data_IF_097430455823
#
_entry.id   IF_097430455823
#
_cell.length_a   1.000
_cell.length_b   1.000
_cell.length_c   1.000
_cell.angle_alpha   90.00
_cell.angle_beta   90.00
_cell.angle_gamma   90.00
#
_symmetry.space_group_name_H-M   'P 1'
#
loop_
_entity.id
_entity.type
_entity.pdbx_description
1 polymer ?
#
# COMPACT_ATOMS: atom_id res chain seq x y z
N UNK A 1 4.63 1.03 12.64
CA UNK A 1 3.54 0.63 11.45
C UNK A 1 4.57 -0.82 10.26
N UNK A 2 5.64 -1.05 10.26
CA UNK A 2 5.90 -1.87 9.30
C UNK A 2 6.50 -3.02 9.69
N UNK A 3 6.57 -3.20 11.52
CA UNK A 3 7.22 -4.10 11.98
C UNK A 3 6.46 -4.44 13.23
N UNK A 4 5.03 -4.79 13.27
CA UNK A 4 4.74 -4.89 14.42
C UNK A 4 4.95 -5.78 15.32
N UNK A 5 4.99 -6.58 14.71
CA UNK A 5 5.76 -8.26 15.83
C UNK A 5 6.22 -9.24 14.40
N UNK A 6 6.91 -10.42 14.94
CA UNK A 6 7.55 -11.00 14.33
C UNK A 6 6.54 -11.50 13.15
N UNK A 7 5.35 -12.27 13.46
CA UNK A 7 4.79 -12.88 12.47
C UNK A 7 3.82 -12.11 11.68
N UNK A 8 3.82 -10.56 11.83
CA UNK A 8 2.83 -8.92 11.07
C UNK A 8 4.24 -8.13 11.21
N UNK A 9 5.20 -8.46 10.47
CA UNK A 9 6.11 -7.41 9.68
C UNK A 9 6.17 -7.89 8.34
N UNK A 10 6.06 -6.52 7.61
CA UNK A 10 6.27 -7.38 5.90
C UNK A 10 7.78 -6.84 6.44
N UNK A 11 8.48 -6.17 6.57
CA UNK A 11 10.07 -5.53 6.39
C UNK A 11 11.29 -6.80 7.31
N UNK A 12 10.15 -7.87 7.99
CA UNK A 12 10.63 -9.28 8.08
C UNK A 12 10.46 -10.09 6.91
N UNK A 13 9.35 -10.19 6.32
CA UNK A 13 8.81 -11.42 5.56
C UNK A 13 9.93 -10.39 4.29
N UNK A 14 9.90 -9.19 3.93
CA UNK A 14 10.68 -8.80 2.50
C UNK A 14 12.38 -9.22 3.12
N UNK A 15 12.82 -9.14 3.93
CA UNK A 15 14.20 -9.66 4.50
C UNK A 15 14.60 -11.19 3.99
N UNK A 16 13.36 -11.92 5.07
CA UNK A 16 13.23 -13.33 4.06
C UNK A 16 13.50 -14.07 3.11
N UNK A 17 12.56 -12.89 2.05
CA UNK A 17 12.63 -13.19 0.91
C UNK A 17 14.24 -12.51 -0.07
N UNK A 18 15.41 -11.99 1.24
CA UNK A 18 16.32 -11.51 0.55
C UNK A 18 17.02 -10.37 -0.46
N UNK A 19 15.90 -9.23 0.10
CA UNK A 19 15.85 -8.15 -0.09
C UNK A 19 16.52 -7.52 1.28
N UNK A 20 17.48 -6.63 0.61
CA UNK A 20 17.66 -5.55 1.59
C UNK A 20 16.77 -4.57 2.46
N UNK A 21 16.73 -4.46 3.42
CA UNK A 21 15.37 -3.00 3.45
C UNK A 21 15.86 -2.03 4.32
N UNK A 22 15.65 -0.83 3.91
CA UNK A 22 16.10 0.55 4.22
C UNK A 22 14.66 0.97 5.09
N UNK A 23 14.85 1.51 5.65
CA UNK A 23 13.16 2.08 6.60
C UNK A 23 13.61 3.99 6.66
N UNK A 24 13.04 4.87 6.31
CA UNK A 24 12.59 6.08 6.13
C UNK A 24 11.94 6.58 7.89
N UNK A 25 13.02 6.66 9.15
CA UNK A 25 12.17 7.64 10.37
C UNK A 25 12.12 9.04 10.13
N UNK A 26 10.80 9.97 10.06
CA UNK A 26 10.60 10.87 9.55
C UNK A 26 10.35 11.54 10.69
N UNK A 27 10.97 11.19 12.07
CA UNK A 27 11.08 12.00 13.00
C UNK A 27 9.96 12.47 13.92
N UNK A 28 9.63 13.34 14.61
CA UNK A 28 8.44 14.23 15.00
C UNK A 28 9.20 15.64 15.20
N UNK A 29 7.93 15.89 14.08
CA UNK A 29 8.57 17.95 14.25
C UNK A 29 7.72 18.72 15.78
N UNK A 30 8.73 19.19 15.69
CA UNK A 30 9.02 20.24 16.66
C UNK A 30 8.46 21.68 16.01
N UNK A 31 8.07 22.61 16.72
CA UNK A 31 8.03 24.21 16.66
C UNK A 31 8.96 24.45 15.75
N UNK A 32 10.20 24.03 15.75
CA UNK A 32 11.00 24.60 14.48
C UNK A 32 10.70 24.23 12.94
N UNK A 33 10.04 23.32 13.23
CA UNK A 33 9.62 22.43 12.14
C UNK A 33 8.23 22.89 11.26
N UNK A 34 7.12 23.54 11.75
CA UNK A 34 6.60 24.68 11.28
C UNK A 34 6.74 25.47 9.59
N UNK A 35 7.62 25.82 9.30
CA UNK A 35 7.98 25.73 8.25
C UNK A 35 7.97 24.82 6.96
N UNK A 36 8.56 23.70 7.25
CA UNK A 36 9.09 22.57 6.91
C UNK A 36 7.83 22.30 5.35
N UNK A 37 7.81 22.29 4.37
CA UNK A 37 6.95 22.25 3.02
C UNK A 37 7.16 21.10 2.58
N UNK A 38 6.12 21.05 1.07
CA UNK A 38 6.79 19.54 0.41
C UNK A 38 7.37 19.44 -0.47
N UNK A 39 8.51 20.56 -0.46
CA UNK A 39 10.09 20.57 -0.90
C UNK A 39 10.96 19.91 0.06
N UNK A 40 10.89 20.42 1.54
CA UNK A 40 11.67 19.86 2.34
C UNK A 40 11.69 18.59 2.08
N UNK A 41 10.65 17.41 2.49
CA UNK A 41 10.29 16.28 2.58
C UNK A 41 10.88 16.00 1.12
N UNK A 42 10.63 16.17 -0.15
CA UNK A 42 10.97 15.57 -1.24
C UNK A 42 12.50 15.44 -1.31
N UNK A 43 12.55 16.88 -1.24
CA UNK A 43 14.34 17.33 -2.11
C UNK A 43 15.12 17.45 -1.00
N UNK A 44 14.62 17.46 0.01
CA UNK A 44 15.78 17.84 1.56
C UNK A 44 15.87 16.18 1.72
N UNK A 45 14.66 15.74 2.69
CA UNK A 45 15.00 14.12 3.39
C UNK A 45 14.71 13.44 2.17
N UNK A 46 13.81 12.61 1.69
CA UNK A 46 13.85 11.62 0.62
C UNK A 46 15.11 11.87 -0.35
N UNK A 47 15.80 13.03 -1.06
CA UNK A 47 16.60 12.66 -1.89
C UNK A 47 17.77 12.56 -1.00
N UNK A 48 18.51 12.91 -0.11
CA UNK A 48 19.20 12.62 0.71
C UNK A 48 19.28 11.28 1.41
N UNK A 49 18.35 10.62 1.83
CA UNK A 49 18.11 9.62 1.87
C UNK A 49 18.47 8.45 1.09
N UNK A 50 17.90 8.49 -0.19
CA UNK A 50 18.25 7.89 -1.54
C UNK A 50 19.71 8.30 -1.73
N UNK A 51 20.51 8.94 -1.87
CA UNK A 51 21.29 9.55 -2.38
C UNK A 51 22.57 8.43 -1.33
N UNK A 52 21.69 8.59 0.43
CA UNK A 52 23.32 7.89 0.99
C UNK A 52 22.91 6.79 0.41
N UNK A 53 21.85 5.92 0.42
CA UNK A 53 21.64 4.33 0.06
C UNK A 53 22.04 4.27 -0.75
N UNK A 54 22.00 5.07 -2.67
CA UNK A 54 22.84 4.36 -3.34
C UNK A 54 24.50 4.76 -3.12
N UNK A 55 24.74 5.49 -2.14
CA UNK A 55 26.17 6.11 -2.12
C UNK A 55 27.03 4.31 -1.45
N UNK A 56 26.64 4.14 -0.50
CA UNK A 56 26.49 2.98 0.84
C UNK A 56 26.58 1.85 -0.04
N UNK A 57 25.46 1.47 -1.00
CA UNK A 57 25.23 0.38 -1.85
C UNK A 57 25.96 0.34 -2.87
N UNK A 58 26.63 1.23 -3.25
CA UNK A 58 27.48 1.59 -4.74
C UNK A 58 26.06 1.39 -5.87
N UNK A 59 24.88 1.50 -5.91
CA UNK A 59 23.91 1.48 -7.05
C UNK A 59 23.69 2.70 -7.89
N UNK A 60 23.37 2.58 -8.52
CA UNK A 60 23.10 4.31 -9.03
C UNK A 60 21.54 4.19 -9.39
N UNK A 61 20.42 3.77 -8.64
CA UNK A 61 19.46 3.26 -8.57
C UNK A 61 19.09 2.50 -7.77
N UNK A 62 17.94 2.49 -7.00
CA UNK A 62 17.12 1.83 -5.69
C UNK A 62 15.68 1.66 -6.20
N UNK A 63 15.24 0.35 -5.27
CA UNK A 63 13.79 0.49 -5.40
C UNK A 63 13.33 1.12 -4.41
N UNK A 64 11.89 2.48 -4.92
CA UNK A 64 11.74 3.27 -3.41
C UNK A 64 10.35 2.55 -3.14
N UNK A 65 9.92 2.28 -2.59
CA UNK A 65 8.44 1.64 -1.78
C UNK A 65 7.94 2.61 -0.46
N UNK A 66 6.65 3.07 -1.48
CA UNK A 66 5.92 4.33 -0.76
C UNK A 66 4.55 3.96 -0.17
N UNK A 67 4.16 4.23 1.06
CA UNK A 67 2.70 3.52 1.38
C UNK A 67 1.92 4.88 1.94
N UNK A 68 0.72 5.09 1.59
CA UNK A 68 -0.28 5.70 1.86
C UNK A 68 0.49 7.25 1.32
N UNK A 69 0.47 8.39 2.20
CA UNK A 69 1.21 9.50 1.88
C UNK A 69 2.21 9.40 1.21
N UNK A 70 3.17 8.54 2.05
CA UNK A 70 4.31 8.33 1.60
C UNK A 70 4.66 7.42 0.56
N UNK A 71 3.61 6.82 -0.56
CA UNK A 71 3.21 6.51 -1.72
C UNK A 71 2.72 7.95 -2.74
N UNK A 72 2.34 8.55 -2.53
CA UNK A 72 2.20 10.21 -3.14
C UNK A 72 2.98 10.85 -3.22
N UNK A 73 4.38 10.88 -2.54
CA UNK A 73 5.47 11.13 -1.85
C UNK A 73 6.92 10.60 -2.93
N UNK A 74 6.68 9.28 -2.82
CA UNK A 74 7.20 8.58 -3.69
C UNK A 74 7.15 8.59 -5.38
N UNK A 75 5.91 8.45 -5.48
CA UNK A 75 5.54 8.81 -6.99
C UNK A 75 6.13 10.43 -7.46
N UNK A 76 5.85 11.27 -6.89
CA UNK A 76 6.24 12.68 -7.01
C UNK A 76 8.03 12.47 -6.97
N UNK A 77 8.52 11.83 -5.99
CA UNK A 77 10.09 11.68 -6.00
C UNK A 77 10.58 11.02 -7.41
N UNK A 78 10.12 10.04 -7.56
CA UNK A 78 9.85 9.59 -8.59
C UNK A 78 9.56 9.93 -10.26
N UNK A 79 8.96 10.74 -10.22
CA UNK A 79 8.66 11.93 -11.32
C UNK A 79 10.09 13.21 -11.37
N UNK A 80 10.13 13.33 -10.51
CA UNK A 80 11.84 14.39 -9.93
C UNK A 80 12.91 13.73 -10.52
N UNK A 81 13.30 12.64 -10.11
CA UNK A 81 14.42 11.94 -10.18
C UNK A 81 14.11 10.75 -10.77
N UNK A 82 13.65 10.35 -11.93
CA UNK A 82 13.67 8.75 -12.22
C UNK A 82 15.00 8.10 -12.19
N UNK A 83 16.02 8.95 -12.80
CA UNK A 83 17.49 7.75 -12.77
C UNK A 83 17.68 7.59 -10.95
N UNK A 84 16.76 8.06 -10.09
CA UNK A 84 17.90 7.27 -8.92
C UNK A 84 16.70 6.09 -9.01
N UNK A 85 15.65 6.27 -9.34
CA UNK A 85 14.77 4.95 -8.99
C UNK A 85 14.47 3.93 -9.61
N UNK A 86 14.92 2.53 -9.77
CA UNK A 86 15.37 1.98 -10.24
C UNK A 86 13.76 0.79 -10.88
N UNK A 87 13.12 0.64 -9.35
CA UNK A 87 11.48 0.35 -9.81
C UNK A 87 10.73 1.23 -8.20
N UNK A 88 9.55 1.55 -8.67
CA UNK A 88 8.30 2.17 -7.70
C UNK A 88 7.55 0.89 -7.25
N UNK A 89 7.32 0.88 -6.13
CA UNK A 89 6.06 0.11 -5.46
C UNK A 89 5.40 1.24 -4.62
N UNK A 90 4.15 1.68 -4.99
CA UNK A 90 2.96 2.38 -4.29
C UNK A 90 2.31 1.38 -3.48
N UNK A 91 1.62 2.05 -2.29
CA UNK A 91 0.79 1.08 -1.60
C UNK A 91 -0.33 1.68 -1.16
N UNK A 92 -1.98 0.98 -1.33
CA UNK A 92 -3.13 2.18 -0.68
C UNK A 92 -2.59 4.02 -0.91
N UNK A 93 -2.15 4.35 -1.79
CA UNK A 93 -1.46 5.68 -1.71
C UNK A 93 -2.50 6.17 -2.88
N UNK A 94 -3.08 7.66 -2.55
CA UNK A 94 -3.77 8.58 -3.23
C UNK A 94 -3.08 9.33 -4.49
N UNK A 95 -3.53 8.81 -5.63
CA UNK A 95 -2.56 10.08 -6.51
C UNK A 95 -3.93 10.96 -7.59
N UNK A 96 -4.94 10.74 -7.71
CA UNK A 96 -6.38 11.04 -8.04
C UNK A 96 -7.77 11.64 -7.45
N UNK A 97 -7.36 12.98 -6.45
CA UNK A 97 -8.16 13.59 -5.26
C UNK A 97 -8.89 13.97 -5.76
N UNK A 98 -9.60 13.81 -7.00
CA UNK A 98 -11.26 14.23 -7.27
C UNK A 98 -11.93 13.23 -7.07
N UNK A 99 -11.75 11.84 -6.12
CA UNK A 99 -12.84 11.30 -6.12
C UNK A 99 -13.73 11.88 -4.32
N UNK A 100 -15.29 12.07 -4.38
CA UNK A 100 -15.94 12.11 -3.29
C UNK A 100 -16.12 10.73 -2.34
N UNK A 101 -15.59 9.53 -3.12
CA UNK A 101 -15.86 8.57 -1.88
C UNK A 101 -14.88 8.96 -0.87
N UNK A 102 -15.22 8.30 0.74
CA UNK A 102 -14.33 8.59 1.66
C UNK A 102 -14.38 10.20 2.15
N UNK A 103 -14.86 9.83 4.14
CA UNK A 103 -15.02 10.99 4.92
C UNK A 103 -13.50 12.17 4.58
N UNK A 104 -12.39 11.33 4.29
CA UNK A 104 -11.38 12.06 4.32
C UNK A 104 -11.27 13.01 3.19
N UNK A 105 -11.34 12.72 1.99
CA UNK A 105 -11.82 13.21 0.68
C UNK A 105 -12.78 14.61 0.99
N UNK A 106 -14.02 14.09 1.33
CA UNK A 106 -14.87 15.14 1.38
C UNK A 106 -14.33 16.26 2.56
N UNK A 107 -14.16 15.58 3.77
CA UNK A 107 -13.49 16.69 4.51
C UNK A 107 -12.45 17.62 4.35
N UNK A 108 -11.46 17.08 3.76
CA UNK A 108 -10.52 18.00 3.37
C UNK A 108 -10.31 18.84 2.28
N UNK A 109 -11.56 18.54 0.74
CA UNK A 109 -11.92 19.59 0.14
C UNK A 109 -12.60 20.85 0.81
N UNK A 110 -12.99 20.71 2.10
CA UNK A 110 -13.99 21.80 2.54
C UNK A 110 -13.13 22.92 3.82
N UNK A 111 -12.05 21.82 4.53
CA UNK A 111 -11.24 22.11 5.30
C UNK A 111 -10.79 23.70 5.27
N UNK A 112 -10.49 24.59 5.90
CA UNK A 112 -9.62 25.67 5.87
C UNK A 112 -8.42 25.31 6.05
N UNK A 113 -7.24 25.02 5.54
CA UNK A 113 -6.19 24.68 5.77
C UNK A 113 -5.29 25.62 6.24
N UNK A 114 -5.98 26.97 6.12
CA UNK A 114 -4.94 28.08 7.02
C UNK A 114 -5.13 28.41 7.88
N UNK A 115 -6.64 28.36 7.98
CA UNK A 115 -6.94 28.63 9.71
C UNK A 115 -6.71 27.64 10.81
N UNK A 116 -6.33 25.92 10.04
CA UNK A 116 -5.47 24.93 10.74
C UNK A 116 -3.96 25.31 11.28
N UNK A 117 -3.67 25.81 10.07
CA UNK A 117 -1.96 25.61 10.01
C UNK A 117 -1.77 27.20 10.97
N UNK A 118 -2.29 27.96 10.68
CA UNK A 118 -2.12 28.84 11.62
C UNK A 118 -2.31 29.37 13.00
N UNK A 119 -3.46 28.02 13.53
CA UNK A 119 -3.53 28.06 14.95
C UNK A 119 -2.52 27.17 15.25
N UNK A 120 -2.11 25.93 14.51
CA UNK A 120 -1.79 24.78 15.47
C UNK A 120 -0.04 24.89 14.91
N UNK A 121 0.43 25.66 13.78
CA UNK A 121 1.79 25.65 13.43
C UNK A 121 2.17 24.21 13.14
N UNK A 122 2.43 23.07 14.13
CA UNK A 122 2.84 21.67 13.61
C UNK A 122 1.31 21.09 14.00
N UNK A 123 0.24 20.28 13.46
CA UNK A 123 -0.66 19.83 13.84
C UNK A 123 -0.29 18.75 14.53
N UNK A 124 -0.86 18.49 15.61
CA UNK A 124 -0.82 17.72 17.02
C UNK A 124 -1.29 16.27 15.94
N UNK A 125 -0.61 14.97 16.54
CA UNK A 125 -0.74 13.81 16.07
C UNK A 125 -2.17 13.32 16.59
N UNK A 126 -2.65 13.66 17.65
CA UNK A 126 -3.99 13.74 18.23
C UNK A 126 -5.17 14.07 17.62
N UNK A 127 -4.71 15.44 16.86
CA UNK A 127 -5.79 15.88 15.95
C UNK A 127 -5.93 15.17 14.65
N UNK A 128 -5.05 14.94 14.31
CA UNK A 128 -5.08 14.04 13.30
C UNK A 128 -5.18 12.58 12.84
N UNK A 129 -5.54 12.33 14.44
CA UNK A 129 -5.77 10.49 14.79
C UNK A 129 -7.24 11.03 14.86
N UNK A 130 -7.36 11.75 15.59
CA UNK A 130 -8.95 12.37 15.76
C UNK A 130 -9.77 12.16 14.56
N UNK A 131 -8.83 12.73 13.83
CA UNK A 131 -9.79 12.87 12.33
C UNK A 131 -9.83 11.63 11.96
N UNK A 132 -8.63 10.55 11.84
CA UNK A 132 -8.83 9.25 11.26
C UNK A 132 -9.83 8.42 11.50
N UNK A 133 -9.82 8.41 13.51
CA UNK A 133 -10.82 7.41 14.55
C UNK A 133 -12.33 8.02 13.87
N UNK A 134 -12.68 9.30 13.21
CA UNK A 134 -13.95 9.54 12.78
C UNK A 134 -14.19 9.17 11.46
N UNK A 135 -13.51 9.05 10.80
CA UNK A 135 -13.90 8.45 9.13
C UNK A 135 -14.39 7.03 9.15
N UNK A 136 -14.24 5.94 10.21
CA UNK A 136 -15.05 4.80 10.80
C UNK A 136 -15.47 4.70 12.26
N UNK A 137 -16.10 5.51 12.64
CA UNK A 137 -16.27 5.65 13.56
C UNK A 137 -16.94 4.62 14.48
N UNK A 138 -17.71 3.96 13.73
CA UNK A 138 -18.69 2.55 14.47
C UNK A 138 -17.32 1.66 14.20
N UNK A 139 -16.61 1.43 13.53
CA UNK A 139 -15.80 0.33 13.39
C UNK A 139 -14.96 0.46 14.19
N UNK A 140 -14.10 1.64 14.39
CA UNK A 140 -12.49 2.06 15.09
C UNK A 140 -13.42 2.19 16.27
N UNK A 141 -14.35 2.71 16.78
CA UNK A 141 -14.34 2.68 18.54
C UNK A 141 -15.59 2.05 19.48
N UNK A 142 -16.29 2.05 18.28
CA UNK A 142 -17.91 0.66 19.11
C UNK A 142 -17.22 -1.13 18.64
N UNK A 143 -16.91 -1.51 17.16
CA UNK A 143 -17.04 -2.54 16.91
C UNK A 143 -15.64 -3.28 17.32
N UNK A 144 -14.69 -2.43 17.44
CA UNK A 144 -13.14 -2.99 18.59
C UNK A 144 -13.33 -3.09 19.90
N UNK A 145 -13.97 -2.95 20.46
CA UNK A 145 -14.47 -3.04 21.92
C UNK A 145 -14.90 -4.29 22.14
N UNK A 146 -16.65 -4.58 21.13
CA UNK A 146 -17.13 -5.82 20.91
C UNK A 146 -16.21 -6.69 20.37
N UNK A 147 -15.82 -6.64 19.50
CA UNK A 147 -14.78 -7.47 19.08
C UNK A 147 -13.36 -8.20 20.55
N UNK A 148 -12.75 -7.21 20.99
CA UNK A 148 -11.98 -7.02 22.35
C UNK A 148 -13.09 -8.39 23.12
N UNK A 149 -13.99 -8.14 23.06
CA UNK A 149 -14.75 -9.17 24.46
C UNK A 149 -14.52 -10.36 24.14
N UNK A 150 -14.32 -10.50 22.95
CA UNK A 150 -14.29 -12.08 21.75
C UNK A 150 -12.86 -12.77 22.04
N UNK A 151 -11.79 -12.03 22.84
CA UNK A 151 -10.84 -12.44 22.70
C UNK A 151 -9.84 -12.04 23.98
N UNK A 152 -10.82 -11.82 25.05
CA UNK A 152 -10.02 -11.61 25.97
C UNK A 152 -10.01 -12.52 27.26
N UNK A 153 -10.31 -13.88 26.50
CA UNK A 153 -9.88 -15.04 26.74
C UNK A 153 -8.53 -15.86 26.23
N UNK A 154 -7.84 -15.41 25.36
CA UNK A 154 -6.76 -15.48 24.74
C UNK A 154 -5.90 -14.28 24.60
N UNK A 155 -4.67 -14.78 25.19
CA UNK A 155 -4.02 -13.81 26.14
C UNK A 155 -3.12 -13.18 24.72
N UNK A 156 -2.65 -13.97 23.41
CA UNK A 156 -2.03 -13.43 22.41
C UNK A 156 -2.84 -12.57 21.67
N UNK A 157 -4.47 -12.83 21.59
CA UNK A 157 -4.92 -11.94 20.87
C UNK A 157 -5.47 -10.86 21.05
N UNK A 158 -5.01 -10.84 22.56
CA UNK A 158 -5.53 -9.21 23.47
C UNK A 158 -4.49 -8.75 23.75
N UNK A 159 -3.03 -9.10 23.47
CA UNK A 159 -1.85 -8.87 23.45
C UNK A 159 -1.66 -7.95 22.19
N UNK A 160 -2.09 -8.69 20.96
CA UNK A 160 -2.34 -8.42 19.41
C UNK A 160 -3.16 -7.37 19.41
N UNK A 161 -4.25 -6.93 20.15
CA UNK A 161 -5.16 -5.97 20.16
C UNK A 161 -4.30 -4.97 20.92
N UNK A 162 -3.90 -4.69 21.98
CA UNK A 162 -3.54 -3.62 23.00
C UNK A 162 -2.01 -3.31 22.01
N UNK A 163 -1.61 -3.80 21.15
CA UNK A 163 -0.37 -3.53 20.27
C UNK A 163 -0.78 -2.47 19.57
N UNK A 164 -2.25 -3.20 18.37
CA UNK A 164 -2.74 -1.81 17.77
C UNK A 164 -3.20 -1.02 18.18
N UNK A 165 -3.42 -0.61 19.39
CA UNK A 165 -4.32 0.09 20.11
C UNK A 165 -3.22 1.05 20.57
N UNK A 166 -1.73 0.74 20.89
CA UNK A 166 -0.39 1.54 21.13
C UNK A 166 -0.57 2.05 19.65
N UNK A 167 -0.22 1.20 18.81
CA UNK A 167 0.22 1.86 17.73
C UNK A 167 -0.65 3.45 16.52
N UNK A 168 -2.08 3.08 16.79
CA UNK A 168 -3.13 4.01 16.83
C UNK A 168 -3.33 5.08 17.23
N UNK A 169 -2.58 5.01 18.86
CA UNK A 169 -2.41 6.45 19.49
C UNK A 169 -1.04 6.94 19.35
N UNK A 170 -0.47 6.42 18.78
CA UNK A 170 1.20 6.30 18.27
C UNK A 170 1.25 7.24 16.86
N UNK A 171 0.63 8.64 17.23
CA UNK A 171 0.19 9.36 16.06
C UNK A 171 1.84 10.81 16.31
N UNK A 172 2.55 10.64 15.92
CA UNK A 172 3.14 11.43 15.34
C UNK A 172 2.82 13.19 14.77
N UNK A 173 2.63 13.54 15.27
CA UNK A 173 2.43 15.89 14.80
C UNK A 173 2.74 15.68 12.96
N UNK A 174 2.65 16.55 12.17
CA UNK A 174 2.79 16.87 10.93
C UNK A 174 2.78 18.60 10.84
N UNK A 175 4.14 18.56 9.95
CA UNK A 175 4.79 20.06 9.71
C UNK A 175 3.74 20.49 8.87
N UNK A 176 2.78 22.02 9.79
CA UNK A 176 1.72 22.57 9.26
C UNK A 176 1.93 23.07 7.77
N UNK A 177 3.08 23.91 7.00
CA UNK A 177 3.43 24.00 5.60
C UNK A 177 3.42 22.70 5.02
N UNK A 178 3.55 21.87 5.16
CA UNK A 178 3.52 20.87 4.33
C UNK A 178 2.57 20.40 4.30
N UNK A 179 1.33 20.05 5.24
CA UNK A 179 0.04 19.85 5.35
C UNK A 179 -1.17 21.14 4.89
N UNK A 180 -0.31 22.14 4.58
CA UNK A 180 -0.94 23.32 3.91
C UNK A 180 -1.23 22.94 2.54
N UNK A 181 0.42 22.77 2.09
CA UNK A 181 0.07 22.84 0.97
C UNK A 181 -0.37 21.23 0.09
N UNK A 182 0.01 20.62 0.70
CA UNK A 182 -0.47 19.14 0.32
C UNK A 182 -1.92 18.91 0.63
N UNK A 183 -2.88 19.62 1.35
CA UNK A 183 -4.28 20.07 1.46
C UNK A 183 -4.94 20.91 0.03
N UNK A 184 -4.23 21.76 0.24
CA UNK A 184 -4.51 22.91 -0.93
C UNK A 184 -4.08 22.17 -2.26
N UNK A 185 -3.11 21.89 -2.47
CA UNK A 185 -2.53 21.37 -4.08
C UNK A 185 -2.90 19.76 -4.69
N UNK A 186 -3.26 18.76 -3.59
CA UNK A 186 -3.49 17.74 -4.09
C UNK A 186 -5.36 17.71 -3.59
N UNK A 187 -5.66 17.85 -2.11
CA UNK A 187 -6.98 17.25 -1.99
C UNK A 187 -8.43 18.83 -2.63
N UNK A 188 -7.72 19.74 -2.98
CA UNK A 188 -8.25 21.18 -3.06
C UNK A 188 -8.57 20.97 -4.84
N UNK A 189 -7.52 21.33 -5.17
CA UNK A 189 -7.19 21.83 -6.55
C UNK A 189 -6.44 20.47 -7.21
N UNK A 190 -6.15 19.31 -6.89
CA UNK A 190 -5.78 18.17 -7.61
C UNK A 190 -4.60 18.64 -8.86
N UNK A 191 -3.67 19.46 -8.08
CA UNK A 191 -2.59 19.76 -9.33
C UNK A 191 -1.85 18.19 -9.51
N UNK A 192 -1.84 17.52 -9.01
CA UNK A 192 -0.61 16.18 -9.46
C UNK A 192 -1.89 15.51 -10.63
N UNK A 193 -2.65 15.15 -10.75
CA UNK A 193 -3.01 14.56 -11.78
C UNK A 193 -2.96 15.47 -13.07
N UNK A 194 -3.34 16.85 -13.13
CA UNK A 194 -3.29 17.81 -13.65
C UNK A 194 -2.12 18.27 -13.94
N UNK A 195 -0.99 17.71 -13.83
CA UNK A 195 0.45 18.07 -14.12
C UNK A 195 0.48 19.74 -13.61
N UNK A 196 0.22 20.49 -12.22
CA UNK A 196 0.55 21.37 -11.86
C UNK A 196 0.91 21.61 -10.47
N UNK A 197 0.83 20.53 -10.33
CA UNK A 197 2.03 20.47 -8.87
C UNK A 197 3.29 20.80 -9.08
N UNK A 198 4.26 21.83 -8.13
CA UNK A 198 5.46 22.19 -7.96
C UNK A 198 6.65 21.73 -6.58
N UNK A 199 6.87 21.33 -6.70
CA UNK A 199 8.39 21.04 -5.41
C UNK A 199 9.23 21.99 -5.67
N UNK A 200 9.52 22.71 -4.70
CA UNK A 200 10.80 23.74 -4.86
C UNK A 200 10.11 24.89 -6.40
N UNK A 201 11.44 24.54 -7.29
CA UNK A 201 11.13 25.35 -8.59
C UNK A 201 10.80 24.25 -9.78
N UNK A 202 10.60 22.34 -9.71
CA UNK A 202 10.75 21.96 -10.71
C UNK A 202 9.24 21.49 -10.42
N UNK A 203 8.50 21.57 -11.80
CA UNK A 203 7.22 20.96 -11.94
C UNK A 203 7.16 19.24 -11.77
N UNK A 204 6.00 18.79 -11.26
CA UNK A 204 6.04 17.27 -11.53
C UNK A 204 5.36 17.16 -12.63
N UNK A 205 5.42 16.02 -13.63
CA UNK A 205 5.26 15.27 -14.29
C UNK A 205 4.92 13.50 -13.95
N UNK A 206 4.19 13.39 -13.76
CA UNK A 206 4.38 11.70 -13.43
C UNK A 206 4.47 10.92 -14.90
N UNK A 207 4.48 11.45 -15.95
CA UNK A 207 5.14 10.65 -17.37
C UNK A 207 6.07 10.34 -17.29
N UNK A 208 7.27 11.27 -16.38
CA UNK A 208 8.40 10.72 -15.74
C UNK A 208 9.11 9.61 -15.04
N UNK A 209 7.70 8.85 -14.98
CA UNK A 209 7.66 8.06 -14.05
C UNK A 209 7.93 6.72 -15.64
N UNK A 210 9.01 6.80 -15.81
CA UNK A 210 9.08 5.19 -16.94
C UNK A 210 10.07 4.31 -16.20
N UNK A 211 10.33 3.62 -15.10
CA UNK A 211 10.78 3.03 -14.40
C UNK A 211 9.40 2.06 -14.12
N UNK A 212 10.11 0.32 -13.29
CA UNK A 212 8.61 -0.42 -13.52
C UNK A 212 8.10 0.26 -12.25
N UNK A 213 6.45 -0.23 -12.27
CA UNK A 213 5.64 0.30 -11.51
C UNK A 213 5.19 -1.08 -10.74
N UNK A 214 4.58 -1.53 -9.81
CA UNK A 214 3.90 -1.82 -9.09
C UNK A 214 3.04 -1.15 -7.71
N UNK A 215 1.58 -1.05 -8.19
CA UNK A 215 0.13 0.05 -7.86
C UNK A 215 -0.61 -1.20 -7.00
N UNK A 216 -0.23 -1.22 -5.79
CA UNK A 216 -1.07 -2.05 -4.76
C UNK A 216 -2.14 -1.08 -4.68
N UNK A 217 -3.13 -1.22 -4.51
CA UNK A 217 -4.56 -0.64 -3.89
C UNK A 217 -5.30 -1.95 -3.04
N UNK A 218 -6.31 -1.60 -2.15
CA UNK A 218 -7.21 -2.72 -1.07
C UNK A 218 -8.63 -2.32 -1.98
N UNK A 219 -9.66 -3.53 -1.64
CA UNK A 219 -10.58 -3.41 -2.55
C UNK A 219 -11.86 -2.74 -1.82
N UNK A 220 -11.49 -2.67 -0.60
CA UNK A 220 -12.61 -2.24 0.75
C UNK A 220 -11.97 -0.97 1.32
N UNK A 221 -10.67 -0.70 0.46
CA UNK A 221 -10.23 0.41 1.22
C UNK A 221 -11.82 2.01 1.25
N UNK A 222 -12.19 2.14 2.20
CA UNK A 222 -12.52 3.60 2.48
C UNK A 222 -11.81 4.98 2.70
N UNK A 223 -10.64 4.52 3.17
CA UNK A 223 -9.47 5.65 3.49
C UNK A 223 -8.97 6.40 2.74
N UNK A 224 -8.61 5.57 1.53
CA UNK A 224 -7.63 6.16 -0.35
C UNK A 224 -8.70 4.91 -0.78
N UNK A 225 -10.11 5.30 -1.40
CA UNK A 225 -10.48 4.79 -2.27
C UNK A 225 -9.79 3.87 -3.47
N UNK A 226 -10.27 2.78 -4.18
CA UNK A 226 -9.32 2.64 -5.05
C UNK A 226 -9.86 3.31 -6.34
N UNK A 227 -10.81 4.09 -6.46
CA UNK A 227 -10.97 5.18 -7.45
C UNK A 227 -9.72 6.30 -7.86
N UNK A 228 -8.78 6.66 -6.28
CA UNK A 228 -8.08 7.67 -5.92
C UNK A 228 -6.23 6.78 -6.27
N UNK A 229 -6.32 5.59 -6.02
CA UNK A 229 -5.24 4.81 -5.97
C UNK A 229 -5.18 4.25 -7.99
N UNK A 230 -6.05 3.47 -8.36
CA UNK A 230 -5.55 2.88 -9.87
C UNK A 230 -5.35 4.42 -10.83
N UNK A 231 -5.60 5.61 -10.92
CA UNK A 231 -5.66 6.34 -11.94
C UNK A 231 -4.13 6.37 -12.08
N UNK A 232 -3.23 6.48 -11.46
CA UNK A 232 -1.39 6.11 -11.38
C UNK A 232 -1.21 5.35 -12.38
N UNK A 233 -1.54 4.18 -12.59
CA UNK A 233 -1.11 3.21 -13.59
C UNK A 233 -1.62 3.88 -15.28
N UNK A 234 -2.46 4.79 -15.57
CA UNK A 234 -2.67 5.47 -17.11
C UNK A 234 -2.10 6.29 -16.93
N UNK A 235 -1.95 7.25 -15.97
CA UNK A 235 -0.91 8.38 -15.57
C UNK A 235 0.83 8.70 -15.59
N UNK A 236 1.07 7.30 -15.33
CA UNK A 236 2.54 7.33 -15.49
C UNK A 236 3.04 6.91 -17.83
N UNK A 237 4.28 6.92 -17.27
CA UNK A 237 4.92 6.89 -18.37
C UNK A 237 5.49 5.34 -18.90
N UNK A 238 5.55 4.63 -17.95
CA UNK A 238 5.95 3.13 -17.97
C UNK A 238 5.42 2.39 -18.09
N UNK A 239 5.80 1.51 -18.85
CA UNK A 239 5.26 0.47 -20.04
C UNK A 239 5.57 -0.77 -19.54
N UNK A 240 6.54 -1.12 -18.18
CA UNK A 240 5.85 -2.06 -17.65
C UNK A 240 5.44 -1.85 -16.12
N UNK A 241 4.07 -1.89 -15.98
CA UNK A 241 3.03 -1.54 -14.68
C UNK A 241 2.58 -2.39 -14.29
N UNK A 242 2.26 -2.28 -13.14
CA UNK A 242 1.36 -3.87 -12.63
C UNK A 242 -0.02 -2.95 -11.65
N UNK A 243 -0.99 -2.53 -12.05
CA UNK A 243 -2.43 -2.66 -10.97
C UNK A 243 -2.69 -4.22 -9.88
N UNK A 244 -2.02 -3.86 -8.83
CA UNK A 244 -2.51 -4.93 -7.45
C UNK A 244 -3.69 -5.03 -6.89
N UNK A 245 -4.82 -5.73 -7.16
CA UNK A 245 -5.97 -5.64 -5.86
C UNK A 245 -5.72 -6.50 -4.89
N UNK A 246 -5.31 -6.20 -3.65
CA UNK A 246 -5.56 -6.91 -2.35
C UNK A 246 -7.13 -7.00 -1.65
N UNK A 247 -7.57 -8.21 -1.68
CA UNK A 247 -8.85 -8.21 -1.02
C UNK A 247 -8.64 -7.76 0.30
N UNK A 248 -8.83 -6.53 0.93
CA UNK A 248 -9.38 -6.33 2.25
C UNK A 248 -8.99 -4.47 2.66
N UNK A 249 -8.90 -4.23 3.51
CA UNK A 249 -9.40 -2.59 3.37
C UNK A 249 -7.78 -1.60 4.13
N UNK A 250 -7.92 -0.71 4.30
CA UNK A 250 -6.46 0.03 4.35
C UNK A 250 -5.67 -0.33 5.02
N UNK A 251 -5.83 -0.71 6.57
CA UNK A 251 -5.22 -1.49 7.77
C UNK A 251 -4.26 -2.44 7.76
N UNK A 252 -5.59 -3.25 6.93
CA UNK A 252 -5.25 -4.85 6.54
C UNK A 252 -3.95 -5.27 5.83
N UNK A 253 -3.93 -4.19 4.59
CA UNK A 253 -2.40 -4.27 4.03
C UNK A 253 -1.14 -4.17 4.68
N UNK A 254 -1.60 -3.28 6.13
CA UNK A 254 0.07 -3.24 6.62
C UNK A 254 0.46 -4.38 7.62
N UNK A 255 -0.86 -4.80 8.25
CA UNK A 255 -0.78 -5.34 9.55
C UNK A 255 -1.85 -7.13 9.37
N UNK A 256 -2.64 -6.97 8.40
CA UNK A 256 -3.16 -8.04 8.26
C UNK A 256 -2.39 -9.15 7.71
N UNK A 257 -2.51 -10.70 8.37
CA UNK A 257 -2.25 -11.46 8.70
C UNK A 257 -1.99 -11.99 7.00
N UNK A 258 -3.01 -11.45 6.47
CA UNK A 258 -3.44 -11.98 4.80
C UNK A 258 -2.46 -11.16 3.80
N UNK A 259 -2.27 -10.04 4.30
CA UNK A 259 -0.86 -9.07 3.97
C UNK A 259 0.56 -9.71 3.99
N UNK A 260 0.37 -10.12 5.10
CA UNK A 260 1.76 -11.03 5.25
C UNK A 260 2.40 -12.15 4.52
N UNK A 261 1.21 -13.22 4.05
CA UNK A 261 1.10 -14.26 3.17
C UNK A 261 1.05 -14.06 1.65
N UNK A 262 0.12 -12.90 1.25
CA UNK A 262 -0.04 -12.82 0.11
C UNK A 262 0.89 -11.34 -0.74
N UNK A 263 0.76 -10.29 -0.34
CA UNK A 263 1.47 -8.87 -0.30
C UNK A 263 3.06 -8.79 -0.28
N UNK A 264 3.59 -9.39 0.63
CA UNK A 264 5.27 -9.62 1.07
C UNK A 264 5.76 -10.71 -0.18
N UNK A 265 5.38 -11.64 -0.64
CA UNK A 265 5.65 -12.54 -1.77
C UNK A 265 5.21 -12.23 -2.85
N UNK A 266 4.40 -11.71 -2.69
CA UNK A 266 3.83 -10.90 -4.01
C UNK A 266 5.07 -9.86 -4.88
N UNK A 267 5.47 -8.85 -3.84
CA UNK A 267 6.68 -7.98 -4.25
C UNK A 267 7.79 -8.15 -4.21
N UNK A 268 7.96 -9.35 -3.53
CA UNK A 268 9.25 -9.45 -3.41
C UNK A 268 9.59 -10.84 -4.71
N UNK A 269 8.93 -11.54 -5.06
CA UNK A 269 8.03 -12.14 -6.44
C UNK A 269 8.48 -11.09 -7.55
N UNK A 270 8.04 -9.94 -7.48
CA UNK A 270 7.93 -8.79 -9.01
C UNK A 270 9.07 -8.25 -9.14
N UNK A 271 9.42 -7.81 -7.54
CA UNK A 271 10.90 -7.35 -7.48
C UNK A 271 12.12 -8.24 -7.89
N UNK A 272 12.18 -9.58 -7.50
CA UNK A 272 13.60 -10.72 -8.24
C UNK A 272 12.78 -10.89 -9.80
N UNK A 273 11.75 -11.08 -10.12
CA UNK A 273 11.54 -11.18 -12.12
C UNK A 273 12.57 -9.99 -12.54
N UNK A 274 12.33 -8.23 -12.28
CA UNK A 274 12.47 -7.38 -12.71
C UNK A 274 14.78 -7.63 -12.32
N UNK A 275 15.17 -7.82 -10.99
CA UNK A 275 16.52 -8.42 -11.24
C UNK A 275 17.25 -9.02 -12.15
N UNK A 276 16.04 -10.26 -12.35
CA UNK A 276 16.70 -10.95 -13.66
C UNK A 276 16.22 -10.52 -14.97
N UNK A 277 16.12 -9.44 -15.18
CA UNK A 277 15.46 -8.73 -16.56
C UNK A 277 14.22 -8.96 -17.24
N UNK A 278 13.19 -9.82 -16.26
CA UNK A 278 12.01 -10.28 -17.06
C UNK A 278 10.87 -8.91 -16.73
N UNK A 279 10.31 -8.52 -17.84
CA UNK A 279 9.01 -7.67 -18.31
C UNK A 279 7.58 -8.39 -17.69
N UNK A 280 6.72 -7.45 -17.15
CA UNK A 280 5.61 -8.23 -17.18
C UNK A 280 4.60 -8.78 -18.36
N UNK A 281 5.31 -8.75 -19.26
CA UNK A 281 4.59 -8.73 -20.23
C UNK A 281 4.84 -10.74 -20.50
N UNK A 282 6.26 -10.67 -20.06
CA UNK A 282 7.04 -12.16 -19.85
C UNK A 282 6.15 -13.17 -18.67
N UNK A 283 6.07 -12.60 -17.71
CA UNK A 283 5.88 -12.81 -16.51
C UNK A 283 4.35 -13.21 -16.64
N UNK A 284 3.75 -12.54 -17.16
CA UNK A 284 2.05 -13.19 -17.59
C UNK A 284 2.17 -13.97 -18.77
N UNK A 285 3.26 -14.29 -19.49
CA UNK A 285 2.47 -15.23 -20.93
C UNK A 285 3.34 -16.47 -19.92
N UNK A 286 4.23 -16.24 -18.82
CA UNK A 286 5.17 -17.73 -18.42
C UNK A 286 4.10 -18.38 -17.25
N UNK A 287 2.78 -17.24 -16.37
CA UNK A 287 1.85 -17.56 -15.56
C UNK A 287 1.14 -18.36 -16.52
N UNK A 288 0.76 -17.93 -17.38
CA UNK A 288 -1.13 -18.65 -18.26
C UNK A 288 -0.22 -19.19 -18.93
N UNK A 289 1.02 -19.75 -19.51
CA UNK A 289 1.57 -21.42 -19.82
C UNK A 289 1.66 -22.33 -18.45
N UNK A 290 1.91 -21.81 -17.59
CA UNK A 290 2.12 -22.73 -16.42
C UNK A 290 0.36 -23.35 -16.11
N UNK A 291 -0.77 -22.48 -16.24
CA UNK A 291 -1.91 -22.74 -15.99
C UNK A 291 -2.49 -23.00 -16.67
N UNK A 292 -2.28 -23.06 -18.31
CA UNK A 292 -2.46 -23.65 -19.62
C UNK A 292 -1.96 -25.62 -19.02
N UNK A 293 -0.87 -25.48 -18.47
CA UNK A 293 -0.22 -26.90 -18.22
C UNK A 293 -0.74 -27.73 -17.32
N UNK A 294 -0.88 -26.94 -16.13
CA UNK A 294 -1.72 -27.35 -14.79
C UNK A 294 -3.41 -27.71 -15.22
N UNK A 295 -4.25 -27.18 -16.19
CA UNK A 295 -5.59 -27.30 -16.48
C UNK A 295 -4.95 -28.65 -17.32
N UNK A 296 -4.38 -28.84 -18.12
CA UNK A 296 -4.06 -29.86 -18.97
C UNK A 296 -4.00 -31.49 -18.17
N UNK A 297 -3.25 -31.07 -17.50
CA UNK A 297 -2.38 -32.08 -16.52
C UNK A 297 -3.88 -32.86 -15.87
N UNK A 298 -4.61 -31.70 -15.04
CA UNK A 298 -5.82 -32.19 -14.17
C UNK A 298 -6.86 -32.46 -15.49
N UNK A 299 -7.16 -32.64 -16.68
CA UNK A 299 -7.98 -33.09 -17.43
C UNK A 299 -7.59 -34.29 -17.95
N UNK A 300 -6.35 -34.91 -17.60
CA UNK A 300 -5.50 -36.29 -18.31
C UNK A 300 -5.96 -37.30 -17.03
N UNK A 301 -6.32 -36.73 -15.35
CA UNK A 301 -6.21 -37.45 -14.32
C UNK A 301 -7.63 -37.96 -13.80
N UNK A 302 -8.67 -37.69 -15.04
CA UNK A 302 -10.38 -38.03 -14.53
C UNK A 302 -10.50 -39.39 -15.58
N UNK A 303 -10.43 -40.44 -15.26
CA UNK A 303 -11.04 -41.71 -15.98
C UNK A 303 -12.90 -41.74 -15.65
N UNK A 304 -13.51 -41.63 -16.79
CA UNK A 304 -15.09 -41.65 -16.74
C UNK A 304 -14.99 -43.43 -16.14
N UNK A 305 -15.72 -43.32 -15.18
CA UNK A 305 -16.73 -44.80 -14.70
C UNK A 305 -17.88 -44.24 -15.17
N UNK A 306 -17.71 -45.13 -16.28
CA UNK A 306 -19.47 -45.73 -16.89
C UNK A 306 -19.90 -46.58 -15.67
N UNK A 307 -20.99 -46.33 -15.12
CA UNK A 307 -21.93 -47.33 -13.97
C UNK A 307 -22.14 -48.75 -15.58
N UNK A 308 -21.67 -49.86 -15.28
CA UNK A 308 -21.97 -51.23 -16.11
C UNK A 308 -23.48 -51.71 -15.09
N UNK A 309 -24.83 -51.46 -16.05
CA UNK A 309 -25.83 -51.89 -15.43
C UNK A 309 -25.70 -53.47 -15.91
N UNK A 310 -25.66 -54.37 -14.45
CA UNK A 310 -25.23 -56.13 -15.16
C UNK A 310 -26.85 -56.64 -14.51
N UNK A 311 -27.83 -56.36 -15.07
CA UNK A 311 -29.37 -57.46 -14.59
C UNK A 311 -28.23 -59.21 -14.41
N UNK A 312 -28.74 -59.84 -13.12
CA UNK A 312 -28.36 -61.22 -13.11
C UNK A 312 -29.97 -61.62 -12.52
N UNK A 313 -30.66 -62.62 -13.07
CA UNK A 313 -31.59 -63.26 -12.66
C UNK A 313 -31.92 -64.45 -11.56
N UNK A 314 -32.94 -64.40 -10.87
CA UNK A 314 -33.63 -65.38 -9.85
C UNK A 314 -32.66 -66.89 -9.74
N UNK A 315 -32.74 -67.53 -8.83
CA UNK A 315 -33.42 -68.12 -8.13
C UNK A 315 -32.81 -68.84 -7.07
N UNK A 316 -34.05 -69.14 -6.42
CA UNK A 316 -34.37 -70.08 -5.22
C UNK A 316 -33.30 -71.10 -4.62
N UNK A 317 -33.30 -71.10 -3.20
CA UNK A 317 -34.22 -71.94 -2.41
C UNK A 317 -33.60 -72.11 -0.89
N UNK A 318 -34.70 -72.35 0.02
CA UNK A 318 -34.74 -73.23 1.05
C UNK A 318 -33.61 -73.04 2.16
N UNK A 319 -33.58 -72.37 3.25
CA UNK A 319 -34.01 -73.47 4.43
C UNK A 319 -34.79 -72.62 5.67
N UNK A 320 -36.10 -73.34 6.40
CA UNK A 320 -36.56 -73.23 7.56
C UNK A 320 -36.78 -71.78 8.29
#
# INVERSE_FOLDING_TARGET
MLDLQPDRSIVRNLLQHGLDVYITDWGYPTKSDMYLTLDDYINGYMNNCVDFIRKATKKDAITLMGICQGGTFSAIYASLYPEKVQNLVTMVAPFDFSSNEGLLFSWSKHINADTLVDTYRVIPGELLNAGFLMLMPFTLNIRKYVDMLKVLGDKDKLLNFLRMEKWIFDSPGQAGECLRQFIKDCYQENKLVKGQLKVGDKLVNLKNITMPLLNIYASADHLVPPSSTRPLNDLVGSTDKVLYEFKGGHIGVFVGSKSQKELAPAISKWLHERAAGKTVKESLRAERSMSKAKDARRNQTTPETKPSIRTKSTNKRKTT
#
